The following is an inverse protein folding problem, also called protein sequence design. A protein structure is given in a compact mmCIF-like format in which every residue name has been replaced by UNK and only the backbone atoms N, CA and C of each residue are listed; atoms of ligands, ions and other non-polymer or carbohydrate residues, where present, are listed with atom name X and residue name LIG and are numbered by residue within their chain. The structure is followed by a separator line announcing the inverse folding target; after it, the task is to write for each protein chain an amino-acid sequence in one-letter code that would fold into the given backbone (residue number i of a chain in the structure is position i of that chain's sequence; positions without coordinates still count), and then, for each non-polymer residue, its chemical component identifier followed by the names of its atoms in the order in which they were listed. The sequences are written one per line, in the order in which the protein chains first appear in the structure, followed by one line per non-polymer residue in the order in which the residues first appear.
data_IF_250761443515
#
_entry.id   IF_250761443515
#
_cell.length_a   1.000
_cell.length_b   1.000
_cell.length_c   1.000
_cell.angle_alpha   90.00
_cell.angle_beta   90.00
_cell.angle_gamma   90.00
#
_symmetry.space_group_name_H-M   'P 1'
#
loop_
_entity.id
_entity.type
_entity.pdbx_description
1 polymer ?
#
# COMPACT_ATOMS: atom_id res chain seq x y z
N UNK A 1 8.33 -10.98 -10.94
CA UNK A 1 7.61 -11.40 -9.79
C UNK A 1 6.38 -12.00 -9.83
N UNK A 2 5.47 -13.48 -9.89
CA UNK A 2 4.91 -13.83 -10.14
C UNK A 2 3.67 -13.05 -9.44
N UNK A 3 2.13 -12.70 -10.41
CA UNK A 3 0.79 -11.95 -8.81
C UNK A 3 0.63 -12.12 -8.05
N UNK A 4 0.73 -14.19 -7.70
CA UNK A 4 0.76 -14.71 -6.32
C UNK A 4 1.59 -13.86 -5.53
N UNK A 5 2.59 -14.46 -5.89
CA UNK A 5 4.47 -13.96 -4.67
C UNK A 5 3.95 -12.40 -4.81
N UNK A 6 3.81 -11.67 -5.50
CA UNK A 6 3.57 -10.23 -4.94
C UNK A 6 2.78 -9.81 -4.08
N UNK A 7 1.29 -10.39 -4.38
CA UNK A 7 0.20 -10.67 -3.27
C UNK A 7 1.09 -11.31 -1.82
N UNK A 8 1.49 -12.34 -1.96
CA UNK A 8 2.04 -12.85 -0.80
C UNK A 8 3.30 -11.82 0.03
N UNK A 9 3.87 -11.23 -0.85
CA UNK A 9 5.03 -10.30 -0.16
C UNK A 9 4.25 -9.06 0.46
N UNK A 10 3.37 -8.76 -0.27
CA UNK A 10 2.55 -7.31 0.16
C UNK A 10 2.06 -7.90 1.68
N UNK A 11 1.01 -9.16 1.55
CA UNK A 11 0.22 -9.78 2.46
C UNK A 11 0.73 -9.52 4.01
N UNK A 12 2.56 -10.05 3.60
CA UNK A 12 3.46 -10.42 4.87
C UNK A 12 3.83 -9.41 5.47
N UNK A 13 4.38 -8.47 4.56
CA UNK A 13 4.51 -7.16 4.85
C UNK A 13 3.55 -5.96 5.55
N UNK A 14 2.00 -6.51 5.47
CA UNK A 14 1.06 -5.96 6.09
C UNK A 14 0.99 -6.35 7.53
N UNK A 15 1.38 -7.65 7.26
CA UNK A 15 1.36 -8.36 8.95
C UNK A 15 1.87 -7.99 9.60
N UNK A 16 3.57 -7.20 9.03
CA UNK A 16 4.58 -6.75 9.49
C UNK A 16 4.37 -5.41 10.30
N UNK A 17 3.95 -4.79 9.26
CA UNK A 17 3.32 -3.40 9.83
C UNK A 17 2.19 -3.58 10.78
N UNK A 18 1.06 -4.03 11.04
CA UNK A 18 0.34 -4.09 12.05
C UNK A 18 0.61 -4.46 13.36
N UNK A 19 1.64 -4.98 13.02
CA UNK A 19 2.14 -5.86 14.39
C UNK A 19 2.47 -4.94 15.60
N UNK A 20 2.30 -5.02 16.91
CA UNK A 20 2.08 -4.24 18.54
C UNK A 20 1.26 -2.69 17.72
N UNK A 21 0.21 -3.07 17.20
CA UNK A 21 -0.76 -1.87 16.71
C UNK A 21 -1.97 -1.66 17.30
N UNK A 22 -2.56 -0.90 17.70
CA UNK A 22 -4.30 -0.72 17.75
C UNK A 22 -4.85 -0.67 16.46
N UNK A 23 -5.78 -1.21 16.67
CA UNK A 23 -6.81 -1.11 15.72
C UNK A 23 -7.22 0.27 14.68
N UNK A 24 -6.63 1.14 15.65
CA UNK A 24 -6.96 3.01 15.00
C UNK A 24 -5.76 3.21 14.49
N UNK A 25 -4.37 2.94 14.85
CA UNK A 25 -2.94 3.09 14.41
C UNK A 25 -2.99 2.56 13.12
N UNK A 26 -3.54 1.29 13.26
CA UNK A 26 -3.41 -0.06 11.68
C UNK A 26 -4.76 1.19 10.92
N UNK A 27 -5.64 1.51 10.85
CA UNK A 27 -6.44 2.15 10.10
C UNK A 27 -5.88 3.56 9.78
N UNK A 28 -5.14 3.92 10.56
CA UNK A 28 -4.45 5.14 9.94
C UNK A 28 -3.20 5.24 9.20
N UNK A 29 -2.34 4.38 9.64
CA UNK A 29 -1.51 3.79 8.41
C UNK A 29 -2.16 3.22 7.17
N UNK A 30 -3.00 2.61 7.07
CA UNK A 30 -3.79 2.05 6.06
C UNK A 30 -4.25 3.57 5.10
N UNK A 31 -4.64 4.21 5.50
CA UNK A 31 -4.97 5.46 5.10
C UNK A 31 -4.08 6.82 4.59
N UNK A 32 -3.00 6.35 5.05
CA UNK A 32 -1.89 6.94 4.08
C UNK A 32 -1.25 6.01 2.82
N UNK A 33 -1.34 4.94 3.45
CA UNK A 33 -0.59 4.05 2.38
C UNK A 33 -1.52 4.02 1.10
N UNK A 34 -2.91 4.13 1.18
CA UNK A 34 -3.99 4.36 0.09
C UNK A 34 -3.69 5.70 -0.75
N UNK A 35 -3.75 7.06 0.38
CA UNK A 35 -3.39 7.88 -0.13
C UNK A 35 -2.15 8.13 -1.48
N UNK A 36 -1.00 7.51 -0.67
CA UNK A 36 0.49 7.73 -1.17
C UNK A 36 0.07 6.46 -2.78
N UNK A 37 -0.66 5.66 -2.30
CA UNK A 37 -0.70 4.70 -3.47
C UNK A 37 -1.96 5.41 -4.79
N UNK A 38 -3.11 5.94 -4.81
CA UNK A 38 -3.79 6.74 -5.23
C UNK A 38 -3.14 8.00 -5.59
N UNK A 39 -2.24 8.91 -5.24
CA UNK A 39 -1.11 9.82 -5.64
C UNK A 39 -0.29 9.62 -6.77
N UNK A 40 0.43 8.15 -6.41
CA UNK A 40 1.39 8.03 -7.53
C UNK A 40 0.79 7.31 -8.53
N UNK A 41 -0.42 6.90 -8.45
CA UNK A 41 -1.38 6.12 -9.88
C UNK A 41 -1.88 7.71 -10.56
N UNK A 42 -1.67 8.55 -9.94
CA UNK A 42 -2.38 9.97 -10.84
C UNK A 42 -0.67 10.43 -11.29
N UNK A 43 -0.01 10.13 -10.63
CA UNK A 43 1.39 11.00 -11.08
C UNK A 43 1.47 10.33 -12.44
N UNK A 44 1.00 8.68 -12.44
CA UNK A 44 1.76 7.76 -13.49
C UNK A 44 0.90 8.16 -14.75
N UNK A 45 -0.52 8.18 -14.33
CA UNK A 45 -1.17 8.34 -15.40
C UNK A 45 -1.01 9.78 -16.33
N UNK A 46 -0.34 10.96 -15.20
CA UNK A 46 -0.09 12.05 -15.91
C UNK A 46 1.26 11.94 -17.13
N UNK A 47 2.05 11.68 -16.33
CA UNK A 47 3.14 11.56 -17.03
C UNK A 47 2.91 10.49 -18.45
N UNK A 48 2.27 9.18 -18.56
CA UNK A 48 1.68 8.42 -19.59
C UNK A 48 1.38 9.87 -20.56
N UNK A 49 0.57 10.46 -19.79
CA UNK A 49 -0.42 11.20 -20.64
C UNK A 49 1.00 12.46 -21.89
N UNK A 50 1.49 12.67 -21.22
CA UNK A 50 2.80 13.88 -21.80
C UNK A 50 3.91 12.67 -22.02
#
# INVERSE_FOLDING_TARGET
MQSCELALSVSTLACCIAEGKSPEEIALISSIFMQLGDTLATIAAHQALC
#
